data_IF_833540242411
#
_entry.id   IF_833540242411
#
_cell.length_a   1.000
_cell.length_b   1.000
_cell.length_c   1.000
_cell.angle_alpha   90.00
_cell.angle_beta   90.00
_cell.angle_gamma   90.00
#
_symmetry.space_group_name_H-M   'P 1'
#
loop_
_entity.id
_entity.type
_entity.pdbx_description
1 polymer ?
#
# COMPACT_ATOMS: atom_id res chain seq x y z
N UNK A 1 9.33 6.93 17.34
CA UNK A 1 10.18 8.08 17.06
C UNK A 1 11.40 7.77 16.69
N UNK A 2 11.80 6.69 17.46
CA UNK A 2 13.57 6.65 17.08
C UNK A 2 14.21 5.88 16.05
N UNK A 3 13.57 6.18 14.57
CA UNK A 3 13.73 5.99 13.26
C UNK A 3 14.54 4.58 13.53
N UNK A 4 13.80 2.95 13.91
CA UNK A 4 13.64 2.08 13.82
C UNK A 4 13.41 0.90 12.96
N UNK A 5 12.68 1.59 11.98
CA UNK A 5 12.35 1.38 10.61
C UNK A 5 13.29 0.72 9.81
N UNK A 6 12.93 -0.53 9.19
CA UNK A 6 14.19 -0.86 7.50
C UNK A 6 13.15 -0.70 6.16
N UNK A 7 11.82 -1.16 6.63
CA UNK A 7 10.67 -0.96 5.45
C UNK A 7 9.13 -1.15 5.62
N UNK A 8 8.48 -1.34 4.48
CA UNK A 8 7.26 -1.87 4.62
C UNK A 8 7.32 -3.32 4.26
N UNK A 9 6.61 -4.09 4.75
CA UNK A 9 6.45 -5.09 4.04
C UNK A 9 5.39 -5.43 2.97
N UNK A 10 5.53 -6.37 2.07
CA UNK A 10 4.54 -6.10 0.69
C UNK A 10 3.30 -6.54 1.64
N UNK A 11 2.14 -5.86 1.03
CA UNK A 11 0.54 -5.98 1.66
C UNK A 11 -0.53 -6.18 0.14
N UNK A 12 -1.55 -6.26 0.85
CA UNK A 12 -2.55 -6.79 -0.25
C UNK A 12 -3.98 -5.83 -0.11
N UNK A 13 -4.12 -4.56 -0.57
CA UNK A 13 -5.13 -3.73 -0.38
C UNK A 13 -6.75 -4.43 -1.11
N UNK A 14 -7.41 -4.33 0.01
CA UNK A 14 -8.41 -4.65 -0.48
C UNK A 14 -9.49 -3.46 -0.99
N UNK A 15 -9.63 -3.78 -2.50
CA UNK A 15 -10.14 -2.36 -3.26
C UNK A 15 -11.89 -2.86 -3.21
N UNK A 16 -12.63 -1.72 -2.58
CA UNK A 16 -14.68 -1.72 -2.64
C UNK A 16 -15.25 -1.17 -3.53
N UNK A 17 -15.78 -0.54 -3.63
CA UNK A 17 -16.94 0.63 -4.72
C UNK A 17 -17.87 0.51 -3.46
N UNK A 18 -17.70 1.36 -2.92
CA UNK A 18 -19.16 2.64 -1.57
C UNK A 18 -19.29 3.85 -2.40
N UNK A 19 -20.71 3.87 -2.36
CA UNK A 19 -21.09 5.31 -2.17
C UNK A 19 -20.29 6.22 -3.65
N UNK A 20 -20.35 5.10 -4.89
CA UNK A 20 -19.59 5.54 -6.17
C UNK A 20 -17.86 6.00 -6.21
N UNK A 21 -17.55 5.59 -4.95
CA UNK A 21 -16.20 6.30 -4.42
C UNK A 21 -15.15 4.01 -4.07
N UNK A 22 -14.22 4.51 -5.18
CA UNK A 22 -13.40 3.57 -5.23
C UNK A 22 -12.26 3.70 -3.64
N UNK A 23 -12.50 2.78 -3.09
CA UNK A 23 -11.63 2.69 -1.67
C UNK A 23 -10.97 1.42 -1.28
N UNK A 24 -9.24 1.84 -0.49
CA UNK A 24 -9.01 0.75 -0.42
C UNK A 24 -8.60 0.46 1.09
N UNK A 25 -8.73 -0.47 1.37
CA UNK A 25 -8.51 -1.02 2.60
C UNK A 25 -7.20 -2.03 2.95
N UNK A 26 -6.05 -1.41 3.66
CA UNK A 26 -4.78 -2.27 3.78
C UNK A 26 -4.53 -2.36 5.43
N UNK A 27 -4.22 -3.34 6.08
CA UNK A 27 -3.50 -3.69 7.34
C UNK A 27 -1.86 -3.13 6.71
N UNK A 28 -0.64 -2.35 7.01
CA UNK A 28 0.50 -2.32 6.07
C UNK A 28 1.29 -2.54 7.74
N UNK A 29 2.45 -3.49 7.78
CA UNK A 29 3.90 -3.46 8.60
C UNK A 29 4.71 -3.27 7.99
N UNK A 30 5.48 -2.24 9.40
CA UNK A 30 6.54 -1.90 9.01
C UNK A 30 7.59 -2.95 9.72
N UNK A 31 8.67 -3.20 9.41
CA UNK A 31 9.25 -3.94 9.42
C UNK A 31 10.62 -3.23 10.64
N UNK A 32 11.26 -3.74 11.65
CA UNK A 32 12.04 -2.88 12.42
C UNK A 32 13.22 -3.10 12.64
N UNK A 33 14.26 -2.81 12.87
CA UNK A 33 15.51 -3.10 13.57
C UNK A 33 15.78 -3.83 14.43
N UNK A 34 16.09 -5.21 14.54
CA UNK A 34 16.21 -6.27 15.15
C UNK A 34 15.10 -7.06 15.25
N UNK A 35 14.23 -7.47 14.01
CA UNK A 35 13.14 -8.13 13.92
C UNK A 35 11.79 -7.49 14.65
N UNK A 36 10.64 -8.12 14.11
CA UNK A 36 9.28 -7.90 14.46
C UNK A 36 8.64 -6.87 13.77
N UNK A 37 7.23 -6.51 13.72
CA UNK A 37 7.01 -5.59 13.14
C UNK A 37 5.33 -4.74 14.05
N UNK A 38 5.79 -3.40 13.31
CA UNK A 38 4.79 -2.01 13.57
C UNK A 38 3.81 -1.89 12.79
N UNK A 39 2.41 -2.11 13.02
CA UNK A 39 1.33 -2.74 12.17
C UNK A 39 0.13 -1.00 12.07
N UNK A 40 0.18 -0.43 11.13
CA UNK A 40 -0.50 0.68 10.59
C UNK A 40 -1.89 -0.53 10.04
N UNK A 41 -3.24 0.65 9.82
CA UNK A 41 -4.48 0.34 9.17
C UNK A 41 -4.54 1.65 8.05
N UNK A 42 -4.77 1.74 6.96
CA UNK A 42 -4.80 2.76 5.69
C UNK A 42 -6.03 2.42 5.53
N UNK A 43 -6.78 3.14 5.56
CA UNK A 43 -8.44 3.33 4.61
C UNK A 43 -8.01 4.75 3.50
N UNK A 44 -8.12 4.46 2.68
CA UNK A 44 -8.15 5.12 1.48
C UNK A 44 -9.26 5.36 0.46
N UNK A 45 -9.58 6.51 -0.18
CA UNK A 45 -10.84 6.49 -0.77
C UNK A 45 -9.95 7.58 -2.00
N UNK A 46 -10.63 7.13 -3.06
CA UNK A 46 -9.79 7.53 -4.65
C UNK A 46 -11.45 7.97 -5.43
N UNK A 47 -10.82 9.62 -5.47
CA UNK A 47 -11.69 10.57 -6.07
C UNK A 47 -11.22 11.12 -7.45
N UNK A 48 -12.49 10.76 -8.42
CA UNK A 48 -11.79 11.58 -9.59
C UNK A 48 -12.50 13.11 -10.03
N UNK A 49 -11.96 13.87 -10.87
CA UNK A 49 -12.62 14.94 -11.44
C UNK A 49 -13.64 14.38 -11.93
N UNK A 50 -13.53 13.71 -12.59
CA UNK A 50 -14.19 13.27 -13.78
C UNK A 50 -14.81 11.87 -13.37
N UNK A 51 -16.14 11.56 -14.43
CA UNK A 51 -16.87 10.29 -14.18
C UNK A 51 -15.99 9.27 -14.61
N UNK A 52 -15.72 8.16 -13.90
CA UNK A 52 -15.34 6.60 -14.44
C UNK A 52 -15.96 5.68 -14.79
N UNK A 53 -15.56 4.84 -15.22
CA UNK A 53 -16.44 3.27 -14.77
C UNK A 53 -15.66 2.84 -13.96
N UNK A 54 -16.20 2.12 -12.80
CA UNK A 54 -15.88 1.41 -11.14
C UNK A 54 -15.38 -0.03 -11.60
N UNK A 55 -14.42 -0.11 -10.91
CA UNK A 55 -14.13 -1.99 -11.09
C UNK A 55 -15.24 -2.66 -10.10
N UNK A 56 -14.70 -4.00 -10.30
CA UNK A 56 -15.46 -5.26 -8.71
C UNK A 56 -14.64 -4.90 -8.25
N UNK A 57 -15.27 -5.43 -7.29
CA UNK A 57 -14.18 -5.72 -5.48
C UNK A 57 -13.10 -6.56 -6.39
N UNK A 58 -11.71 -6.02 -6.23
CA UNK A 58 -10.50 -6.86 -6.27
C UNK A 58 -9.06 -6.86 -5.60
N UNK A 59 -8.18 -7.03 -5.07
CA UNK A 59 -7.00 -7.40 -4.65
C UNK A 59 -5.83 -6.34 -5.53
N UNK A 60 -5.31 -5.14 -4.78
CA UNK A 60 -3.80 -4.84 -5.38
C UNK A 60 -2.59 -5.22 -4.19
N UNK A 61 -1.59 -5.98 -4.95
CA UNK A 61 -0.76 -6.21 -4.16
C UNK A 61 0.62 -5.41 -4.55
N UNK A 62 0.79 -4.90 -2.93
CA UNK A 62 2.03 -3.66 -3.17
C UNK A 62 2.98 -4.29 -2.79
N UNK A 63 4.51 -3.98 -3.51
CA UNK A 63 5.52 -4.41 -2.72
C UNK A 63 6.31 -2.84 -2.72
N UNK A 64 6.59 -2.20 -2.14
CA UNK A 64 7.89 -0.49 -1.81
C UNK A 64 9.35 -0.96 -1.57
N UNK A 65 9.82 -0.53 -2.12
CA UNK A 65 11.16 -0.65 -1.39
C UNK A 65 11.75 0.66 -1.77
N UNK A 66 12.42 1.21 -0.52
CA UNK A 66 13.45 1.62 -0.81
C UNK A 66 15.43 1.48 -0.33
N UNK A 67 15.61 2.09 -1.40
CA UNK A 67 17.05 2.47 -1.19
C UNK A 67 17.69 3.73 -0.93
N UNK A 68 18.13 4.04 0.40
CA UNK A 68 19.66 4.96 0.68
C UNK A 68 20.18 4.85 -0.39
N UNK A 69 20.62 5.98 -0.81
CA UNK A 69 21.72 6.23 -1.84
C UNK A 69 22.57 8.24 -1.42
N UNK A 70 23.62 7.86 -1.66
CA UNK A 70 24.29 9.35 -1.31
C UNK A 70 23.88 10.57 -1.02
N UNK A 71 24.14 11.42 -0.40
CA UNK A 71 23.60 12.72 -0.24
C UNK A 71 21.96 13.51 0.86
N UNK A 72 21.94 12.25 1.40
CA UNK A 72 21.02 11.87 1.96
C UNK A 72 19.31 11.44 1.05
N UNK A 73 19.76 11.34 -0.03
CA UNK A 73 18.78 11.02 -1.20
C UNK A 73 18.11 9.60 -0.90
N UNK A 74 16.91 9.12 -1.64
CA UNK A 74 16.63 8.10 -1.69
C UNK A 74 15.79 7.49 -3.14
N UNK A 75 15.96 6.66 -3.67
CA UNK A 75 15.35 5.92 -4.26
C UNK A 75 14.88 4.71 -3.77
N UNK A 76 12.98 5.41 -4.41
CA UNK A 76 12.17 4.65 -3.95
C UNK A 76 11.22 3.68 -5.20
N UNK A 77 10.76 2.33 -5.04
CA UNK A 77 10.56 2.04 -5.84
C UNK A 77 9.24 1.04 -5.74
N UNK A 78 8.52 1.38 -6.45
CA UNK A 78 6.61 0.43 -6.05
C UNK A 78 6.76 -0.58 -7.23
N UNK A 79 6.26 -2.00 -6.80
CA UNK A 79 5.76 -2.78 -8.00
C UNK A 79 3.90 -3.16 -6.83
N UNK A 80 3.02 -2.78 -8.03
CA UNK A 80 1.36 -2.90 -7.47
C UNK A 80 0.89 -3.65 -8.49
N UNK A 81 0.16 -5.13 -8.50
CA UNK A 81 -0.39 -5.61 -8.95
C UNK A 81 -1.93 -5.65 -8.98
N UNK A 82 -2.90 -5.56 -9.50
CA UNK A 82 -4.21 -5.48 -9.67
C UNK A 82 -4.30 -7.07 -10.15
N UNK A 83 -5.24 -7.67 -9.20
CA UNK A 83 -6.30 -8.80 -9.39
C UNK A 83 -7.73 -9.53 -8.98
N UNK A 84 -8.32 -10.13 -9.54
CA UNK A 84 -9.23 -10.58 -8.71
C UNK A 84 -9.01 -11.17 -7.68
N UNK A 85 -9.42 -11.82 -6.78
CA UNK A 85 -9.39 -13.11 -5.81
C UNK A 85 -9.54 -13.75 -6.46
N UNK A 86 -8.26 -14.65 -6.51
CA UNK A 86 -8.46 -16.52 -6.95
C UNK A 86 -9.36 -17.25 -6.74
N UNK A 87 -9.65 -17.42 -4.94
CA UNK A 87 -10.43 -18.17 -4.15
C UNK A 87 -8.84 -18.58 -3.41
#
# INVERSE_FOLDING_TARGET
MQKRTIGWDPSFQKMTVSNNILRGDVTMFLQLKGGGYHSCQFHTSYKTKEPVTLPQNHVVEHHIVRTDIEDKKVLLEETAVAHVNPL
#
